data_IF_437780870410
#
_entry.id   IF_437780870410
#
_cell.length_a   1.000
_cell.length_b   1.000
_cell.length_c   1.000
_cell.angle_alpha   90.00
_cell.angle_beta   90.00
_cell.angle_gamma   90.00
#
_symmetry.space_group_name_H-M   'P 1'
#
loop_
_entity.id
_entity.type
_entity.pdbx_description
1 polymer ?
#
# COMPACT_ATOMS: atom_id res chain seq x y z
N UNK A 1 -14.90 3.02 5.85
CA UNK A 1 -14.51 1.34 6.63
C UNK A 1 -13.79 1.24 7.29
N UNK A 2 -13.94 1.12 8.57
CA UNK A 2 -13.31 1.25 9.59
C UNK A 2 -12.88 -0.32 10.32
N UNK A 3 -11.92 -0.62 10.08
CA UNK A 3 -11.21 -1.93 10.64
C UNK A 3 -11.21 -1.94 12.26
N UNK A 4 -11.14 -3.20 12.66
CA UNK A 4 -11.53 -3.52 14.15
C UNK A 4 -10.72 -4.23 14.42
N UNK A 5 -9.60 -4.34 15.61
CA UNK A 5 -8.63 -4.82 16.14
C UNK A 5 -9.40 -5.36 17.99
N UNK A 6 -9.33 -6.70 18.29
CA UNK A 6 -10.10 -7.03 19.60
C UNK A 6 -8.77 -7.37 20.36
N UNK A 7 -8.62 -6.44 21.42
CA UNK A 7 -7.58 -7.04 22.27
C UNK A 7 -8.37 -7.43 23.60
N UNK A 8 -6.99 -7.35 24.61
CA UNK A 8 -7.53 -7.73 26.16
C UNK A 8 -8.11 -6.37 26.42
N UNK A 9 -8.12 -5.00 25.91
CA UNK A 9 -8.36 -3.96 26.44
C UNK A 9 -9.38 -3.85 25.39
N UNK A 10 -10.37 -4.68 24.79
CA UNK A 10 -11.85 -4.15 24.56
C UNK A 10 -11.12 -3.89 22.60
N UNK A 11 -11.96 -3.75 22.05
CA UNK A 11 -12.33 -3.30 20.50
C UNK A 11 -11.13 -1.94 19.91
N UNK A 12 -10.24 -1.94 18.84
CA UNK A 12 -9.54 -0.92 18.74
C UNK A 12 -9.85 -0.75 17.27
N UNK A 13 -10.18 0.56 16.56
CA UNK A 13 -10.99 0.73 15.41
C UNK A 13 -10.03 1.66 15.19
N UNK A 14 -9.63 1.16 13.29
CA UNK A 14 -8.31 1.64 12.97
C UNK A 14 -8.82 2.21 11.55
N UNK A 15 -8.46 3.31 11.34
CA UNK A 15 -9.44 4.10 10.37
C UNK A 15 -8.50 3.94 8.89
N UNK A 16 -8.88 3.29 7.92
CA UNK A 16 -8.46 3.02 6.57
C UNK A 16 -7.39 3.86 6.04
N UNK A 17 -7.73 5.03 6.16
CA UNK A 17 -6.78 6.25 6.14
C UNK A 17 -5.36 6.14 6.37
N UNK A 18 -5.54 6.00 7.64
CA UNK A 18 -4.20 5.78 8.39
C UNK A 18 -3.58 4.51 7.87
N UNK A 19 -4.05 3.42 7.82
CA UNK A 19 -3.25 2.50 7.40
C UNK A 19 -2.60 2.86 6.06
N UNK A 20 -3.88 3.03 5.38
CA UNK A 20 -3.17 3.97 3.60
C UNK A 20 -2.25 4.07 3.99
N UNK A 21 -2.01 5.26 5.11
CA UNK A 21 -0.66 6.17 4.39
C UNK A 21 0.71 5.74 5.47
N UNK A 22 0.22 4.60 5.85
CA UNK A 22 1.16 4.01 6.50
C UNK A 22 1.97 3.07 5.69
N UNK A 23 1.21 2.52 4.96
CA UNK A 23 1.48 1.26 3.75
C UNK A 23 2.16 1.91 2.93
N UNK A 24 1.69 3.44 2.15
CA UNK A 24 2.29 4.01 1.33
C UNK A 24 3.48 4.60 1.68
N UNK A 25 3.77 5.06 3.14
CA UNK A 25 5.55 5.82 3.39
C UNK A 25 6.07 4.52 3.31
N UNK A 26 5.95 3.08 4.04
CA UNK A 26 6.37 2.11 3.70
C UNK A 26 6.86 1.84 2.23
N UNK A 27 5.89 1.72 1.07
CA UNK A 27 6.41 1.41 -0.20
C UNK A 27 7.32 2.70 -0.48
N UNK A 28 7.21 3.53 -0.62
CA UNK A 28 8.47 4.79 -1.47
C UNK A 28 9.78 4.69 -1.20
N UNK A 29 9.41 3.98 0.93
CA UNK A 29 11.23 3.67 1.13
C UNK A 29 11.92 2.48 0.54
N UNK A 30 11.14 1.38 -0.19
CA UNK A 30 11.66 0.35 -0.84
C UNK A 30 12.21 0.73 -1.72
N UNK A 31 13.24 0.07 -2.18
CA UNK A 31 14.55 0.11 -3.25
C UNK A 31 13.43 -0.07 -4.81
N UNK A 32 14.00 0.86 -5.74
CA UNK A 32 13.18 0.80 -6.94
C UNK A 32 12.01 1.03 -6.90
N UNK A 33 11.12 1.64 -5.87
CA UNK A 33 10.32 2.29 -5.92
C UNK A 33 10.22 3.99 -6.02
N UNK A 34 10.21 4.68 -7.19
CA UNK A 34 9.85 5.97 -7.77
C UNK A 34 8.67 6.80 -6.68
N UNK A 35 7.67 6.00 -6.66
CA UNK A 35 6.76 6.52 -5.99
C UNK A 35 5.43 6.01 -6.24
N UNK A 36 4.60 6.35 -5.69
CA UNK A 36 2.81 5.76 -6.01
C UNK A 36 2.35 6.90 -7.35
N UNK A 37 1.26 5.91 -7.56
CA UNK A 37 -0.03 6.65 -8.42
C UNK A 37 -1.11 6.57 -8.04
N UNK A 38 -1.49 7.50 -8.83
CA UNK A 38 -3.14 7.59 -8.58
C UNK A 38 -3.71 7.18 -10.11
N UNK A 39 -4.63 6.54 -10.65
CA UNK A 39 -5.25 6.12 -12.26
C UNK A 39 -6.48 7.03 -12.17
N UNK A 40 -6.53 7.56 -12.98
CA UNK A 40 -8.12 8.68 -13.39
C UNK A 40 -8.90 7.35 -14.36
N UNK A 41 -9.91 6.95 -13.36
CA UNK A 41 -10.75 6.33 -13.76
C UNK A 41 -11.20 6.64 -15.12
N UNK A 42 -11.37 7.48 -15.44
CA UNK A 42 -12.29 8.71 -16.50
C UNK A 42 -11.24 8.92 -17.69
N UNK A 43 -10.29 8.58 -17.42
CA UNK A 43 -9.23 9.37 -18.81
C UNK A 43 -8.27 8.05 -18.92
N UNK A 44 -8.38 7.24 -17.55
CA UNK A 44 -6.96 5.87 -17.93
C UNK A 44 -5.64 6.75 -17.52
N UNK A 45 -5.86 7.93 -17.06
CA UNK A 45 -4.24 8.48 -16.58
C UNK A 45 -3.79 8.03 -15.55
N UNK A 46 -1.97 7.92 -15.09
CA UNK A 46 -1.52 7.31 -14.84
C UNK A 46 -0.67 9.04 -13.48
N UNK A 47 -1.44 9.08 -12.67
CA UNK A 47 -0.41 10.24 -12.61
C UNK A 47 0.41 9.88 -10.93
N UNK A 48 1.54 10.67 -10.53
CA UNK A 48 2.59 10.76 -9.78
C UNK A 48 1.93 11.13 -8.45
N UNK A 49 1.42 10.46 -7.33
CA UNK A 49 1.31 11.25 -6.15
C UNK A 49 2.22 11.97 -5.62
N UNK A 50 2.41 13.07 -4.83
CA UNK A 50 2.99 13.70 -3.91
C UNK A 50 2.73 12.82 -2.63
N UNK A 51 4.04 13.23 -1.59
CA UNK A 51 4.27 12.06 -0.35
C UNK A 51 2.64 12.67 0.85
N UNK A 52 2.09 13.89 0.48
CA UNK A 52 0.88 13.95 1.00
C UNK A 52 -0.13 13.46 0.70
N UNK A 53 -0.34 12.52 -0.67
CA UNK A 53 -1.23 11.98 -1.10
C UNK A 53 -0.92 10.08 -1.17
N UNK A 54 0.21 9.94 -0.73
CA UNK A 54 0.27 8.43 -1.26
C UNK A 54 -0.77 7.65 -0.85
N UNK A 55 -2.15 8.06 0.22
CA UNK A 55 -3.16 7.22 0.26
C UNK A 55 -4.24 6.70 -1.18
N UNK A 56 -3.75 7.55 -1.70
CA UNK A 56 -5.12 7.51 -3.07
C UNK A 56 -4.01 6.91 -3.88
N UNK A 57 -2.88 6.31 -3.69
CA UNK A 57 -2.83 4.87 -4.70
C UNK A 57 -2.97 3.40 -3.75
N UNK A 58 -3.70 3.59 -3.09
CA UNK A 58 -3.30 2.38 -2.22
C UNK A 58 -5.20 2.32 -2.04
N UNK A 59 -5.82 1.02 -1.99
CA UNK A 59 -7.22 0.57 -1.67
C UNK A 59 -7.15 -0.30 -0.43
N UNK A 60 -7.36 0.14 0.49
CA UNK A 60 -7.32 -1.00 1.49
C UNK A 60 -8.78 -1.65 1.84
N UNK A 61 -8.65 -2.59 2.25
CA UNK A 61 -9.90 -3.77 2.62
C UNK A 61 -9.68 -4.25 3.90
N UNK A 62 -10.87 -4.31 4.61
CA UNK A 62 -10.24 -4.90 5.44
C UNK A 62 -11.93 -5.92 5.96
N UNK A 63 -11.63 -6.98 6.64
CA UNK A 63 -12.51 -8.12 6.34
C UNK A 63 -12.13 -8.97 7.38
N UNK A 64 -13.13 -9.95 8.23
CA UNK A 64 -12.82 -10.69 9.33
C UNK A 64 -11.37 -10.71 9.86
N UNK A 65 -11.27 -9.59 10.08
CA UNK A 65 -9.64 -8.99 11.14
C UNK A 65 -8.58 -8.70 10.22
N UNK A 66 -9.13 -9.02 8.48
CA UNK A 66 -7.90 -9.39 7.47
C UNK A 66 -7.74 -8.06 6.62
N UNK A 67 -6.91 -7.52 6.87
CA UNK A 67 -6.35 -6.64 5.40
C UNK A 67 -6.09 -6.99 4.40
N UNK A 68 -6.68 -6.21 3.40
CA UNK A 68 -5.87 -6.45 2.08
C UNK A 68 -5.93 -5.46 1.19
N UNK A 69 -4.67 -5.13 0.52
CA UNK A 69 -4.25 -4.28 0.16
C UNK A 69 -3.57 -4.14 -1.35
N UNK A 70 -4.20 -3.01 -2.38
CA UNK A 70 -3.86 -2.63 -3.60
C UNK A 70 -2.82 -1.63 -3.81
N UNK A 71 -1.77 -1.81 -4.49
CA UNK A 71 -1.15 -0.66 -4.68
C UNK A 71 -0.79 -0.42 -6.18
N UNK A 72 -0.98 0.79 -6.33
CA UNK A 72 -0.63 1.18 -7.60
C UNK A 72 1.01 2.65 -7.28
N UNK A 73 1.77 1.55 -8.02
CA UNK A 73 3.37 1.93 -7.73
C UNK A 73 4.16 2.40 -9.11
N UNK A 74 5.11 2.98 -8.74
CA UNK A 74 5.73 3.46 -10.13
C UNK A 74 7.43 3.48 -9.89
N UNK A 75 7.87 2.71 -11.13
CA UNK A 75 8.99 1.94 -10.82
C UNK A 75 10.27 2.77 -11.89
N UNK A 76 11.54 2.74 -11.59
CA UNK A 76 12.65 3.11 -12.34
C UNK A 76 12.54 2.02 -13.78
N UNK A 77 12.78 2.37 -14.64
CA UNK A 77 13.40 1.57 -15.97
C UNK A 77 14.14 0.38 -15.74
N UNK A 78 14.65 0.04 -16.09
CA UNK A 78 15.79 -1.30 -15.69
C UNK A 78 15.93 -1.97 -14.59
N UNK A 79 15.03 -2.03 -14.00
CA UNK A 79 15.07 -2.49 -12.23
C UNK A 79 14.22 -3.85 -12.77
N UNK A 80 14.57 -4.85 -11.90
CA UNK A 80 13.63 -6.23 -11.79
C UNK A 80 12.45 -6.02 -11.35
N UNK A 81 11.42 -5.93 -12.17
CA UNK A 81 9.98 -5.72 -11.80
C UNK A 81 9.71 -7.03 -10.24
N UNK A 82 9.98 -7.83 -10.49
CA UNK A 82 9.81 -9.18 -9.61
C UNK A 82 10.37 -8.87 -8.44
N UNK A 83 11.91 -9.01 -8.38
CA UNK A 83 12.55 -8.34 -7.35
C UNK A 83 11.51 -7.14 -6.51
N UNK A 84 11.54 -6.06 -7.00
CA UNK A 84 10.69 -4.93 -6.40
C UNK A 84 9.47 -5.09 -5.87
N UNK A 85 9.15 -5.91 -6.20
CA UNK A 85 7.41 -6.15 -6.03
C UNK A 85 7.56 -7.47 -4.72
N UNK A 86 8.60 -8.57 -4.71
CA UNK A 86 8.50 -9.28 -3.63
C UNK A 86 9.08 -8.30 -2.69
N UNK A 87 10.23 -7.62 -2.84
CA UNK A 87 10.77 -6.74 -1.34
C UNK A 87 9.41 -5.87 -0.76
N UNK A 88 8.55 -5.11 -1.86
CA UNK A 88 7.53 -4.58 -1.57
C UNK A 88 6.59 -4.74 -0.89
N UNK A 89 6.49 -6.31 -0.91
CA UNK A 89 5.15 -6.89 -0.61
C UNK A 89 5.12 -7.69 0.75
N UNK A 90 7.13 -8.02 1.20
CA UNK A 90 7.33 -8.61 2.25
C UNK A 90 7.47 -7.56 3.47
N UNK A 91 8.05 -6.09 2.93
CA UNK A 91 8.21 -5.43 3.95
C UNK A 91 6.98 -4.79 4.31
N UNK A 92 5.77 -4.31 3.49
CA UNK A 92 4.43 -3.90 3.53
C UNK A 92 3.91 -4.85 4.72
N UNK A 93 3.79 -6.32 4.14
CA UNK A 93 2.91 -6.98 4.99
C UNK A 93 3.54 -7.13 6.35
N UNK A 94 4.51 -7.24 6.69
CA UNK A 94 5.57 -7.03 7.91
C UNK A 94 5.15 -5.42 8.98
N UNK A 95 5.08 -4.70 8.02
CA UNK A 95 5.02 -3.44 9.15
C UNK A 95 3.64 -3.26 9.27
N UNK A 96 2.98 -3.51 8.07
CA UNK A 96 1.30 -3.40 8.37
C UNK A 96 0.90 -4.13 9.49
N UNK A 97 1.08 -5.46 9.37
CA UNK A 97 0.81 -6.14 10.90
C UNK A 97 1.45 -6.11 12.02
N UNK A 98 2.79 -5.30 12.10
CA UNK A 98 2.86 -4.75 13.25
C UNK A 98 2.71 -3.81 13.57
N UNK A 99 2.10 -2.74 12.47
CA UNK A 99 1.33 -1.75 12.93
C UNK A 99 0.00 -1.76 13.43
N UNK A 100 -1.08 -2.18 13.19
CA UNK A 100 -2.22 -2.64 12.83
C UNK A 100 -2.26 -3.69 14.09
N UNK A 101 -1.84 -4.70 14.09
CA UNK A 101 -1.56 -6.09 14.75
C UNK A 101 -2.81 -6.93 14.11
N UNK A 102 -3.12 -6.98 13.09
CA UNK A 102 -4.26 -7.72 11.67
C UNK A 102 -3.38 -8.03 10.94
N UNK A 103 -3.72 -9.52 10.36
CA UNK A 103 -3.20 -10.05 9.70
C UNK A 103 -3.58 -9.53 7.89
N UNK A 104 -2.39 -9.53 7.47
CA UNK A 104 -2.82 -9.32 5.82
C UNK A 104 -2.96 -10.16 5.30
N UNK A 105 -3.92 -10.43 4.09
CA UNK A 105 -4.61 -11.35 3.83
C UNK A 105 -4.03 -11.65 2.15
N UNK A 106 -3.95 -10.54 1.56
CA UNK A 106 -2.94 -10.33 0.03
C UNK A 106 -2.38 -9.08 -0.07
N UNK A 107 -1.57 -8.57 -0.96
CA UNK A 107 -1.19 -7.45 -1.27
C UNK A 107 -1.24 -7.93 -3.11
N UNK A 108 -1.71 -6.84 -3.55
CA UNK A 108 -1.35 -6.67 -4.95
C UNK A 108 -1.09 -5.24 -4.82
N UNK A 109 -0.02 -5.94 -6.22
CA UNK A 109 0.74 -4.59 -7.06
C UNK A 109 0.61 -4.18 -8.20
N UNK A 110 0.36 -3.25 -8.87
CA UNK A 110 -0.17 -2.06 -10.04
C UNK A 110 1.10 -1.60 -10.04
N UNK A 111 1.78 -1.49 -11.47
CA UNK A 111 2.87 -1.00 -11.56
C UNK A 111 3.16 -0.67 -13.15
N UNK A 112 3.19 0.98 -12.99
CA UNK A 112 3.71 1.61 -14.03
C UNK A 112 5.38 1.94 -13.82
N UNK A 113 5.44 2.35 -15.33
CA UNK A 113 7.03 2.57 -15.28
C UNK A 113 7.71 4.16 -15.39
N UNK A 114 8.63 4.62 -14.78
CA UNK A 114 8.46 6.01 -14.91
C UNK A 114 9.67 6.12 -16.44
N UNK A 115 9.15 7.05 -17.22
CA UNK A 115 9.64 7.56 -18.36
C UNK A 115 10.76 8.45 -17.67
N UNK A 116 12.04 8.66 -18.05
CA UNK A 116 13.47 9.67 -17.70
C UNK A 116 13.67 10.69 -18.81
#
# INVERSE_FOLDING_TARGET
MKGKLSTELGNIVIDPDVIATYAGSVAVECVGIVGMAAVNMKDGLVKLLRRDSLKHGITIRIEDNKISLDFHVIISYGISIGAVAENLISNVRFQVEDFTGLKVDYIRVKIGRAHV
#
